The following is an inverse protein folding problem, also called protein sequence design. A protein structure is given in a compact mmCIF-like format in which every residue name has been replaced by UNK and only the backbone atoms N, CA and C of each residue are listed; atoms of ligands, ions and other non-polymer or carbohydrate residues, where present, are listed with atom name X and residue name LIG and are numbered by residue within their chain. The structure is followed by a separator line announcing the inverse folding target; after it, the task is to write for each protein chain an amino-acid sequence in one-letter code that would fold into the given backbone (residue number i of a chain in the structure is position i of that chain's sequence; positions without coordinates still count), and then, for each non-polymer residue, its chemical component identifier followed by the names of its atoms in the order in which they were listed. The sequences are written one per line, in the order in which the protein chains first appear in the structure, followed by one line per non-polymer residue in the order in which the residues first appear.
data_IF_370068731224
#
_entry.id   IF_370068731224
#
_cell.length_a   1.000
_cell.length_b   1.000
_cell.length_c   1.000
_cell.angle_alpha   90.00
_cell.angle_beta   90.00
_cell.angle_gamma   90.00
#
_symmetry.space_group_name_H-M   'P 1'
#
loop_
_entity.id
_entity.type
_entity.pdbx_description
1 polymer ?
#
# COMPACT_ATOMS: atom_id res chain seq x y z
N UNK A 1 -4.43 -22.06 18.89
CA UNK A 1 -4.22 -21.13 17.29
C UNK A 1 -4.70 -22.04 16.39
N UNK A 2 -5.62 -21.77 15.57
CA UNK A 2 -5.90 -22.42 14.18
C UNK A 2 -5.03 -21.68 13.44
N UNK A 3 -4.04 -22.24 12.75
CA UNK A 3 -3.09 -21.85 11.84
C UNK A 3 -3.78 -21.97 10.49
N UNK A 4 -4.36 -20.61 10.01
CA UNK A 4 -4.91 -20.48 8.90
C UNK A 4 -4.28 -20.22 7.97
N UNK A 5 -3.84 -21.09 6.89
CA UNK A 5 -2.98 -20.80 5.64
C UNK A 5 -3.93 -20.36 4.69
N UNK A 6 -4.01 -18.94 4.56
CA UNK A 6 -4.66 -18.29 2.97
C UNK A 6 -4.11 -18.90 1.95
N UNK A 7 -4.52 -19.67 1.02
CA UNK A 7 -4.11 -20.08 -0.44
C UNK A 7 -3.87 -19.18 -0.76
N UNK A 8 -2.90 -18.84 -1.83
CA UNK A 8 -2.85 -17.61 -2.65
C UNK A 8 -3.60 -18.28 -3.65
N UNK A 9 -4.48 -17.94 -4.50
CA UNK A 9 -4.98 -17.74 -5.70
C UNK A 9 -4.20 -17.06 -7.01
N UNK A 10 -3.28 -17.99 -7.24
CA UNK A 10 -2.46 -17.15 -8.64
C UNK A 10 -4.13 -17.78 -9.87
N UNK A 11 -3.78 -16.16 -10.87
CA UNK A 11 -4.99 -16.59 -11.02
C UNK A 11 -5.06 -17.04 -12.66
N UNK A 12 -4.48 -18.00 -12.38
CA UNK A 12 -4.43 -19.55 -13.82
C UNK A 12 -5.35 -20.26 -13.69
N UNK A 13 -6.84 -20.69 -12.65
CA UNK A 13 -7.56 -21.43 -12.09
C UNK A 13 -8.84 -21.31 -12.43
N UNK A 14 -9.56 -20.19 -12.71
CA UNK A 14 -10.63 -19.54 -13.14
C UNK A 14 -10.92 -19.89 -14.67
N UNK A 15 -9.88 -20.10 -15.70
CA UNK A 15 -10.54 -20.00 -17.19
C UNK A 15 -9.67 -21.00 -18.12
N UNK A 16 -9.43 -22.07 -17.80
CA UNK A 16 -9.48 -23.39 -18.54
C UNK A 16 -10.06 -24.40 -18.78
N UNK A 17 -10.68 -24.69 -19.88
CA UNK A 17 -11.66 -25.74 -20.19
C UNK A 17 -10.66 -26.25 -21.36
N UNK A 18 -9.41 -26.83 -20.98
CA UNK A 18 -8.22 -27.50 -21.61
C UNK A 18 -7.72 -28.47 -21.04
N UNK A 19 -7.24 -29.46 -21.98
CA UNK A 19 -6.80 -30.69 -21.23
C UNK A 19 -5.08 -30.55 -20.47
N UNK A 20 -4.68 -31.65 -19.10
CA UNK A 20 -3.94 -31.03 -18.17
C UNK A 20 -2.59 -31.18 -18.97
N UNK A 21 -2.36 -31.32 -19.85
CA UNK A 21 -1.04 -31.70 -20.60
C UNK A 21 -0.43 -29.98 -21.70
N UNK A 22 -1.66 -29.16 -21.77
CA UNK A 22 -1.48 -28.26 -22.10
C UNK A 22 -0.88 -26.79 -21.28
N UNK A 23 -1.90 -27.26 -20.12
CA UNK A 23 -1.51 -25.98 -18.80
C UNK A 23 -0.49 -26.25 -18.45
N UNK A 24 0.43 -27.66 -18.04
CA UNK A 24 1.88 -27.61 -17.67
C UNK A 24 2.67 -26.53 -18.69
N UNK A 25 2.58 -26.60 -20.09
CA UNK A 25 3.78 -26.23 -20.71
C UNK A 25 3.40 -24.44 -20.97
N UNK A 26 2.26 -24.10 -20.70
CA UNK A 26 2.10 -22.94 -20.65
C UNK A 26 2.00 -22.06 -18.90
N UNK A 27 2.38 -22.95 -17.97
CA UNK A 27 2.45 -22.55 -16.63
C UNK A 27 4.73 -22.27 -16.76
N UNK A 28 5.08 -22.81 -17.53
CA UNK A 28 6.72 -22.46 -17.45
C UNK A 28 6.83 -21.00 -17.44
N UNK A 29 5.77 -20.65 -18.77
CA UNK A 29 6.39 -18.85 -19.18
C UNK A 29 5.64 -17.72 -18.21
N UNK A 30 5.02 -18.26 -17.01
CA UNK A 30 4.50 -17.17 -16.41
C UNK A 30 6.14 -16.77 -15.17
N UNK A 31 6.02 -15.38 -15.34
CA UNK A 31 7.62 -15.44 -14.61
C UNK A 31 6.85 -14.97 -13.26
N UNK A 32 6.84 -15.92 -12.07
CA UNK A 32 6.77 -15.90 -11.23
C UNK A 32 6.98 -14.58 -10.27
N UNK A 33 6.11 -13.46 -9.62
CA UNK A 33 6.43 -12.49 -9.36
C UNK A 33 7.32 -12.23 -8.40
N UNK A 34 8.33 -11.74 -8.40
CA UNK A 34 9.52 -11.85 -7.17
C UNK A 34 9.20 -10.66 -6.30
N UNK A 35 9.24 -10.26 -4.78
CA UNK A 35 9.06 -9.43 -3.99
C UNK A 35 10.12 -9.05 -3.95
N UNK A 36 11.02 -7.45 -4.16
CA UNK A 36 12.00 -6.81 -3.49
C UNK A 36 12.00 -5.83 -2.69
N UNK A 37 12.81 -6.09 -1.21
CA UNK A 37 12.57 -5.24 -0.34
C UNK A 37 12.68 -3.33 -0.51
N UNK A 38 13.23 -3.07 -1.47
CA UNK A 38 12.97 -1.69 -2.23
C UNK A 38 11.55 -1.55 -2.79
N UNK A 39 11.23 -2.71 -3.60
CA UNK A 39 9.88 -2.46 -4.04
C UNK A 39 9.03 -1.96 -2.97
N UNK A 40 9.06 -2.94 -1.99
CA UNK A 40 7.86 -3.21 -1.02
C UNK A 40 8.17 -1.76 -0.27
N UNK A 41 9.53 -1.13 -0.11
CA UNK A 41 9.40 -0.29 0.60
C UNK A 41 9.04 1.36 -0.30
N UNK A 42 9.33 1.33 -1.07
CA UNK A 42 8.16 2.03 -2.88
C UNK A 42 6.82 2.09 -2.19
N UNK A 43 6.78 0.94 -2.44
CA UNK A 43 5.28 0.88 -2.24
C UNK A 43 4.38 1.29 -0.80
N UNK A 44 5.04 1.00 0.25
CA UNK A 44 4.53 1.41 1.86
C UNK A 44 5.05 3.03 1.73
N UNK A 45 5.73 4.11 1.18
CA UNK A 45 5.91 5.63 0.81
C UNK A 45 4.59 6.01 -0.23
N UNK A 46 4.47 5.16 -1.39
CA UNK A 46 3.10 5.63 -1.61
C UNK A 46 1.74 5.37 -0.84
N UNK A 47 1.85 4.29 -0.12
CA UNK A 47 0.65 3.89 0.42
C UNK A 47 0.48 4.72 1.51
N UNK A 48 1.27 5.45 2.01
CA UNK A 48 0.88 6.26 3.19
C UNK A 48 0.52 7.36 3.04
N UNK A 49 1.28 8.00 1.81
CA UNK A 49 0.30 8.98 1.18
C UNK A 49 -0.99 9.02 1.16
N UNK A 50 -1.25 8.19 0.39
CA UNK A 50 -2.75 7.92 -0.29
C UNK A 50 -3.91 7.53 0.67
N UNK A 51 -3.38 7.10 1.88
CA UNK A 51 -3.95 6.74 3.71
C UNK A 51 -4.09 7.69 4.20
N UNK A 52 -2.98 8.74 4.37
CA UNK A 52 -3.11 10.23 4.83
C UNK A 52 -3.70 11.27 4.34
N UNK A 53 -3.97 10.98 2.96
CA UNK A 53 -4.99 12.11 2.16
C UNK A 53 -6.22 11.23 2.65
N UNK A 54 -6.77 10.45 1.97
CA UNK A 54 -8.23 9.90 2.81
C UNK A 54 -8.56 10.16 4.24
N UNK A 55 -7.55 9.81 5.04
CA UNK A 55 -8.16 9.93 6.53
C UNK A 55 -8.26 11.44 6.95
N UNK A 56 -7.21 12.06 6.39
CA UNK A 56 -7.51 13.46 6.04
C UNK A 56 -8.72 14.24 5.61
N UNK A 57 -9.50 14.14 4.58
CA UNK A 57 -10.18 13.88 4.15
C UNK A 57 -11.45 13.75 4.43
N UNK A 58 -11.86 12.47 5.09
CA UNK A 58 -12.57 12.19 6.12
C UNK A 58 -12.73 13.06 7.00
N UNK A 59 -11.47 13.35 7.98
CA UNK A 59 -11.46 14.04 9.03
C UNK A 59 -11.81 15.59 8.82
N UNK A 60 -11.82 16.03 7.95
CA UNK A 60 -11.94 17.82 7.53
C UNK A 60 -13.13 17.63 7.18
N UNK A 61 -13.73 16.45 6.24
CA UNK A 61 -15.12 16.85 5.64
C UNK A 61 -16.34 17.17 6.63
N UNK A 62 -17.33 18.02 6.71
CA UNK A 62 -18.52 18.77 6.96
C UNK A 62 -19.68 17.53 6.44
N UNK A 63 -19.19 17.12 5.57
CA UNK A 63 -20.93 15.91 5.05
C UNK A 63 -20.71 14.93 6.17
N UNK A 64 -21.94 14.97 7.10
CA UNK A 64 -22.48 13.76 8.16
C UNK A 64 -22.06 11.89 7.35
N UNK A 65 -22.12 12.05 5.97
CA UNK A 65 -21.57 10.67 5.46
C UNK A 65 -20.45 9.97 6.18
N UNK A 66 -19.09 11.07 5.83
CA UNK A 66 -18.30 10.80 6.46
C UNK A 66 -18.03 10.93 7.89
N UNK A 67 -18.86 11.13 8.35
CA UNK A 67 -18.74 10.75 9.98
C UNK A 67 -18.45 9.30 10.37
N UNK A 68 -19.38 8.59 9.51
CA UNK A 68 -19.05 7.16 10.07
C UNK A 68 -17.81 6.24 9.64
N UNK A 69 -17.30 6.99 8.84
CA UNK A 69 -15.73 6.68 8.40
C UNK A 69 -14.49 6.95 8.98
N UNK A 70 -14.92 8.21 9.93
CA UNK A 70 -14.20 8.29 11.65
C UNK A 70 -13.46 7.48 12.36
N UNK A 71 -12.37 7.16 12.38
CA UNK A 71 -11.98 6.22 14.06
C UNK A 71 -12.29 4.80 13.81
N UNK A 72 -12.41 4.30 12.61
CA UNK A 72 -12.69 2.77 12.03
C UNK A 72 -11.55 1.58 13.02
N UNK A 73 -10.60 2.50 12.86
CA UNK A 73 -9.70 1.31 13.35
C UNK A 73 -9.01 0.93 11.94
N UNK A 74 -9.70 1.36 11.06
CA UNK A 74 -8.85 1.22 9.80
C UNK A 74 -8.21 1.92 9.18
N UNK A 75 -7.35 3.43 9.69
CA UNK A 75 -6.53 4.15 9.48
C UNK A 75 -5.20 3.43 9.69
N UNK A 76 -3.91 3.92 8.73
CA UNK A 76 -2.99 3.36 8.09
C UNK A 76 -2.29 3.54 8.42
N UNK A 77 -1.87 4.90 7.56
CA UNK A 77 -0.76 5.91 8.06
C UNK A 77 0.15 6.21 9.18
N UNK A 78 -0.46 6.13 10.79
CA UNK A 78 0.15 6.05 11.54
C UNK A 78 0.68 4.83 11.53
N UNK A 79 0.52 3.13 11.11
CA UNK A 79 1.22 1.98 11.60
C UNK A 79 2.18 1.85 10.36
N UNK A 80 1.87 2.25 9.22
CA UNK A 80 2.69 2.42 7.92
C UNK A 80 4.11 2.93 8.19
N UNK A 81 3.95 4.10 9.22
CA UNK A 81 4.81 5.42 9.48
C UNK A 81 6.09 4.12 10.81
N UNK A 82 5.34 3.42 11.26
CA UNK A 82 6.00 3.22 12.28
C UNK A 82 6.99 1.68 11.68
N UNK A 83 6.09 1.20 10.86
CA UNK A 83 7.38 0.25 9.85
C UNK A 83 7.83 0.83 8.85
N UNK A 84 7.64 1.88 8.43
CA UNK A 84 8.99 3.04 8.13
C UNK A 84 10.23 3.14 8.83
N UNK A 85 9.81 3.64 9.79
CA UNK A 85 10.75 3.95 11.39
C UNK A 85 11.62 2.45 11.24
N UNK A 86 10.84 1.99 11.57
CA UNK A 86 11.54 0.33 11.77
C UNK A 86 12.50 0.11 10.51
N UNK A 87 11.88 0.11 9.10
CA UNK A 87 13.00 -0.33 8.14
C UNK A 87 14.52 0.82 8.17
N UNK A 88 14.10 1.82 8.59
CA UNK A 88 15.12 3.17 8.27
C UNK A 88 16.06 2.43 9.77
N UNK A 89 15.39 1.92 10.85
CA UNK A 89 16.38 1.22 11.96
C UNK A 89 17.23 0.04 11.35
N UNK A 90 16.82 -0.22 10.09
CA UNK A 90 17.81 -1.36 9.64
C UNK A 90 18.64 -1.40 8.54
N UNK A 91 18.82 0.27 8.32
CA UNK A 91 19.87 0.57 7.26
C UNK A 91 19.00 1.01 5.96
N UNK A 92 17.14 0.58 5.60
CA UNK A 92 17.10 0.56 4.47
C UNK A 92 16.86 2.02 4.28
N UNK A 93 16.96 2.98 2.85
CA UNK A 93 16.63 3.91 2.24
C UNK A 93 15.15 4.15 2.39
N UNK A 94 14.63 5.30 2.97
CA UNK A 94 13.17 5.84 3.01
C UNK A 94 13.42 6.68 1.90
N UNK A 95 12.61 5.58 0.21
CA UNK A 95 12.87 7.27 -0.61
C UNK A 95 11.65 8.59 -0.50
N UNK A 96 11.51 9.19 -1.49
CA UNK A 96 10.37 9.83 -1.71
C UNK A 96 9.19 9.51 -2.38
N UNK A 97 7.61 10.02 -1.94
CA UNK A 97 6.74 8.89 -3.05
C UNK A 97 7.18 9.01 -4.29
N UNK A 98 6.39 8.51 -5.17
CA UNK A 98 6.66 8.46 -6.77
C UNK A 98 5.30 8.42 -7.17
N UNK A 99 5.20 9.20 -8.67
CA UNK A 99 4.12 9.25 -9.01
C UNK A 99 3.00 8.49 -8.80
N UNK A 100 3.11 6.96 -8.99
CA UNK A 100 1.27 6.77 -8.63
C UNK A 100 0.69 7.30 -7.46
N UNK A 101 1.60 7.13 -6.12
CA UNK A 101 0.98 7.48 -5.22
C UNK A 101 0.31 8.82 -4.69
N UNK A 102 1.20 9.64 -5.70
CA UNK A 102 1.11 11.01 -5.71
C UNK A 102 -0.09 11.71 -6.75
N UNK A 103 -0.45 10.52 -7.96
CA UNK A 103 -1.37 10.87 -9.10
C UNK A 103 -2.65 10.65 -8.40
N UNK A 104 -2.44 9.33 -7.76
CA UNK A 104 -3.74 9.00 -6.96
C UNK A 104 -4.50 9.53 -5.58
N UNK A 105 -3.17 9.99 -4.81
CA UNK A 105 -3.80 10.84 -4.10
C UNK A 105 -4.28 12.32 -4.58
N UNK A 106 -3.78 13.03 -5.59
CA UNK A 106 -4.15 14.15 -6.01
C UNK A 106 -5.29 14.00 -6.89
N UNK A 107 -5.74 12.73 -7.58
CA UNK A 107 -6.98 12.42 -8.00
C UNK A 107 -8.33 12.56 -7.09
N UNK A 108 -8.36 12.58 -5.50
CA UNK A 108 -9.21 13.35 -4.36
C UNK A 108 -9.26 14.58 -4.07
N UNK A 109 -7.93 15.44 -4.95
CA UNK A 109 -8.59 16.90 -4.91
C UNK A 109 -8.77 17.67 -3.50
N UNK A 110 -7.97 16.76 -2.68
CA UNK A 110 -7.86 17.64 -1.19
C UNK A 110 -6.24 17.87 -1.11
N UNK A 111 -6.48 19.24 -0.86
CA UNK A 111 -4.69 19.89 -0.89
C UNK A 111 -4.89 19.82 1.07
N UNK A 112 -5.55 18.96 1.93
CA UNK A 112 -5.01 18.77 3.34
C UNK A 112 -3.59 18.77 3.07
N UNK A 113 -2.70 19.42 3.68
CA UNK A 113 -1.60 19.52 4.33
C UNK A 113 -0.56 19.74 3.10
N UNK A 114 -0.86 20.87 2.24
CA UNK A 114 0.55 20.90 2.03
C UNK A 114 1.52 21.71 2.39
N UNK A 115 1.32 21.65 3.67
CA UNK A 115 2.74 21.97 5.21
C UNK A 115 3.08 20.71 5.27
N UNK A 116 2.90 19.51 4.45
CA UNK A 116 4.09 18.18 5.53
C UNK A 116 5.24 18.38 5.18
N UNK A 117 6.17 19.57 5.65
CA UNK A 117 7.50 19.69 5.31
C UNK A 117 7.86 18.38 6.08
N UNK A 118 8.74 18.28 4.85
CA UNK A 118 9.65 16.51 5.18
C UNK A 118 10.27 17.01 6.43
N UNK A 119 10.54 16.41 7.45
CA UNK A 119 11.18 16.09 8.48
C UNK A 119 12.19 15.32 8.13
N UNK A 120 13.54 15.55 7.69
CA UNK A 120 14.19 14.50 8.01
C UNK A 120 14.35 13.73 9.21
N UNK A 121 14.59 12.58 9.35
CA UNK A 121 14.34 11.51 10.46
C UNK A 121 16.04 11.65 11.24
N UNK A 122 17.01 12.97 10.84
CA UNK A 122 18.06 13.31 11.00
C UNK A 122 17.38 14.06 12.12
N UNK A 123 17.24 14.14 13.03
CA UNK A 123 16.62 15.25 14.55
C UNK A 123 16.10 15.10 15.53
N UNK A 124 16.43 13.49 16.25
CA UNK A 124 16.05 13.20 17.12
C UNK A 124 17.49 11.92 17.68
#
# INVERSE_FOLDING_TARGET
MRFVTMKLCSEKVSNAQGNEEEIESSLENSETWEPKIEGFINYLVDSKLVFETLECIVEESEDVSYAYFRKTGLERAEVISKDLEWFSQQGCVIPNPRNPGASYAGDFGGACGQECSYVPVSLL
#
